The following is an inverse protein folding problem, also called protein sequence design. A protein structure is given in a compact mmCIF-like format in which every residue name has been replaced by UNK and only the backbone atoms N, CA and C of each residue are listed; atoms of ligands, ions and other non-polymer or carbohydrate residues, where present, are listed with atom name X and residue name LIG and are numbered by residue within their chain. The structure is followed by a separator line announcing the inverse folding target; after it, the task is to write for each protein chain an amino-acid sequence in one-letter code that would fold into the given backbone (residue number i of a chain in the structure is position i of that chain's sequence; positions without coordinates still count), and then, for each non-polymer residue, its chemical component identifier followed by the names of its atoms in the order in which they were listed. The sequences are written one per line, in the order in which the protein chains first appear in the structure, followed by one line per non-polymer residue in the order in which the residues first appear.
data_IF_023406240829
#
_entry.id   IF_023406240829
#
_cell.length_a   1.000
_cell.length_b   1.000
_cell.length_c   1.000
_cell.angle_alpha   90.00
_cell.angle_beta   90.00
_cell.angle_gamma   90.00
#
_symmetry.space_group_name_H-M   'P 1'
#
loop_
_entity.id
_entity.type
_entity.pdbx_description
1 polymer ?
#
# COMPACT_ATOMS: atom_id res chain seq x y z
N UNK A 1 -0.29 7.44 18.21
CA UNK A 1 -0.15 6.94 17.58
C UNK A 1 -0.25 7.20 16.20
N UNK A 2 0.87 7.53 14.74
CA UNK A 2 0.39 8.54 13.46
C UNK A 2 0.43 7.05 12.73
N UNK A 3 -0.35 7.59 11.83
CA UNK A 3 -0.73 6.27 10.33
C UNK A 3 1.06 7.08 9.06
N UNK A 4 1.31 6.19 8.49
CA UNK A 4 1.89 6.45 7.49
C UNK A 4 1.56 6.16 6.17
N UNK A 5 1.32 6.75 5.23
CA UNK A 5 1.10 5.54 3.94
C UNK A 5 2.26 6.37 2.87
N UNK A 6 2.85 5.36 2.00
CA UNK A 6 3.64 5.44 1.48
C UNK A 6 2.64 4.64 -0.21
N UNK A 7 2.98 5.42 -1.01
CA UNK A 7 2.10 4.81 -2.47
C UNK A 7 3.91 4.57 -3.50
N UNK A 8 3.05 3.88 -4.11
CA UNK A 8 4.31 3.28 -5.09
C UNK A 8 5.45 3.34 -5.83
N UNK A 9 4.78 4.95 -6.76
CA UNK A 9 6.10 6.39 -6.53
C UNK A 9 7.21 6.45 -5.61
N UNK A 10 6.15 6.55 -5.04
CA UNK A 10 7.31 6.74 -3.31
C UNK A 10 8.48 5.54 -3.30
N UNK A 11 8.16 4.86 -3.56
CA UNK A 11 8.59 3.21 -3.30
C UNK A 11 9.53 2.85 -4.18
N UNK A 12 9.82 3.53 -5.46
CA UNK A 12 10.60 3.25 -6.72
C UNK A 12 11.70 2.80 -5.92
N UNK A 13 12.74 2.41 -7.04
CA UNK A 13 13.73 2.09 -6.75
C UNK A 13 14.51 2.90 -6.85
N UNK A 14 16.16 3.44 -6.07
CA UNK A 14 16.76 4.51 -6.40
C UNK A 14 16.51 5.38 -5.20
N UNK A 15 16.27 6.91 -5.57
CA UNK A 15 16.26 7.81 -4.39
C UNK A 15 14.68 7.57 -3.84
N UNK A 16 13.42 7.23 -4.21
CA UNK A 16 12.46 7.01 -3.80
C UNK A 16 12.44 6.12 -2.35
N UNK A 17 12.90 4.77 -3.19
CA UNK A 17 12.99 4.00 -1.42
C UNK A 17 13.97 4.59 -0.21
N UNK A 18 14.94 5.06 -1.23
CA UNK A 18 16.11 5.42 0.10
C UNK A 18 15.33 6.54 1.17
N UNK A 19 14.86 7.74 0.59
CA UNK A 19 13.99 8.67 0.99
C UNK A 19 13.12 8.44 2.22
N UNK A 20 12.38 7.16 1.05
CA UNK A 20 11.61 6.37 2.38
C UNK A 20 12.18 6.18 3.40
N UNK A 21 13.39 5.34 3.47
CA UNK A 21 13.44 4.64 4.63
C UNK A 21 14.65 5.20 5.65
N UNK A 22 15.14 6.65 4.64
CA UNK A 22 15.50 7.73 5.72
C UNK A 22 14.76 8.54 6.38
N UNK A 23 13.58 8.65 6.27
CA UNK A 23 11.86 9.35 7.13
C UNK A 23 11.09 8.39 7.95
N UNK A 24 11.51 6.93 7.78
CA UNK A 24 11.07 6.22 8.90
C UNK A 24 12.56 6.13 10.27
N UNK A 25 13.43 6.04 9.37
CA UNK A 25 14.57 5.95 10.59
C UNK A 25 14.89 6.96 11.57
N UNK A 26 14.60 8.34 10.75
CA UNK A 26 14.71 9.41 11.28
C UNK A 26 13.23 9.65 11.95
N UNK A 27 12.06 9.10 12.23
CA UNK A 27 11.01 9.17 12.94
C UNK A 27 11.64 8.27 13.99
N UNK A 28 11.66 6.83 14.00
CA UNK A 28 12.69 6.32 14.99
C UNK A 28 13.32 6.75 15.81
N UNK A 29 14.41 7.80 15.59
CA UNK A 29 15.89 8.26 16.36
C UNK A 29 14.67 9.54 17.37
N UNK A 30 13.74 9.96 16.21
CA UNK A 30 12.79 10.91 17.58
C UNK A 30 12.02 10.37 18.45
N UNK A 31 11.84 9.26 18.61
CA UNK A 31 10.78 8.29 19.37
C UNK A 31 9.13 8.70 19.06
N UNK A 32 8.92 9.12 17.32
CA UNK A 32 7.52 9.09 17.01
C UNK A 32 6.62 7.83 17.36
N UNK A 33 5.52 7.61 17.75
CA UNK A 33 5.21 6.52 17.34
C UNK A 33 4.40 6.19 16.08
N UNK A 34 4.72 5.64 15.46
CA UNK A 34 4.11 5.35 14.31
C UNK A 34 3.90 4.02 13.82
N UNK A 35 2.87 3.73 12.79
CA UNK A 35 2.35 2.76 11.50
C UNK A 35 2.85 3.12 10.34
N UNK A 36 3.23 2.25 9.69
CA UNK A 36 3.31 2.18 8.05
C UNK A 36 2.42 1.48 7.00
N UNK A 37 1.90 2.40 6.49
CA UNK A 37 0.96 1.19 5.58
C UNK A 37 1.78 1.86 3.28
N UNK A 38 2.04 0.18 3.38
CA UNK A 38 2.90 0.22 2.00
C UNK A 38 2.25 0.02 0.57
N UNK A 39 2.32 0.45 -0.55
CA UNK A 39 1.71 -0.12 -1.70
C UNK A 39 2.24 -0.87 -2.35
N UNK A 40 2.39 -1.39 -3.19
CA UNK A 40 3.36 -2.38 -4.18
C UNK A 40 4.78 -1.21 -4.98
N UNK A 41 5.31 -1.78 -5.21
CA UNK A 41 6.52 -0.69 -5.31
C UNK A 41 6.67 -0.51 -7.12
N UNK A 42 6.92 0.60 -7.56
CA UNK A 42 6.71 1.30 -9.03
C UNK A 42 5.39 1.31 -9.50
N UNK A 43 5.71 0.51 -10.08
CA UNK A 43 4.51 -0.52 -11.57
C UNK A 43 4.23 -1.41 -10.84
N UNK A 44 4.49 -2.20 -10.00
CA UNK A 44 4.50 -3.44 -9.75
C UNK A 44 2.97 -4.23 -9.94
N UNK A 45 1.94 -3.31 -9.85
CA UNK A 45 0.90 -3.67 -9.60
C UNK A 45 0.48 -3.90 -11.36
N UNK A 46 0.69 -2.99 -12.37
CA UNK A 46 0.38 -2.55 -13.88
C UNK A 46 1.03 -3.85 -14.33
N UNK A 47 2.26 -4.15 -13.80
CA UNK A 47 2.96 -5.29 -14.63
C UNK A 47 2.66 -6.61 -14.19
N UNK A 48 2.22 -6.50 -12.64
CA UNK A 48 1.40 -7.90 -12.03
C UNK A 48 0.33 -8.09 -13.70
N UNK A 49 -0.59 -7.40 -13.55
CA UNK A 49 -1.74 -7.27 -14.34
C UNK A 49 -0.82 -7.40 -16.27
N UNK A 50 0.12 -7.29 -16.21
CA UNK A 50 0.41 -7.39 -17.83
C UNK A 50 0.65 -8.98 -17.73
N UNK A 51 1.73 -9.32 -16.83
CA UNK A 51 2.18 -10.69 -16.62
C UNK A 51 0.67 -11.90 -17.02
N UNK A 52 -0.06 -11.81 -16.07
CA UNK A 52 -1.27 -12.22 -16.07
C UNK A 52 -2.00 -12.03 -17.16
N UNK A 53 -2.36 -11.02 -18.32
CA UNK A 53 -2.37 -11.11 -19.35
C UNK A 53 -1.73 -11.61 -20.51
N UNK A 54 -0.22 -11.60 -20.59
CA UNK A 54 0.67 -12.75 -21.47
C UNK A 54 0.36 -14.43 -21.08
N UNK A 55 0.47 -14.72 -20.12
CA UNK A 55 -0.12 -15.65 -19.34
C UNK A 55 -1.02 -16.50 -19.70
N UNK A 56 -2.16 -15.85 -20.02
CA UNK A 56 -3.63 -16.07 -20.33
C UNK A 56 -3.75 -16.32 -21.66
N UNK A 57 -2.85 -15.72 -22.57
CA UNK A 57 -2.97 -16.01 -23.91
C UNK A 57 -2.00 -16.84 -24.36
N UNK A 58 -1.21 -17.71 -23.16
CA UNK A 58 -0.23 -18.72 -23.72
C UNK A 58 0.93 -18.10 -24.40
N UNK A 59 1.23 -17.06 -24.01
CA UNK A 59 2.59 -16.27 -25.00
C UNK A 59 3.64 -16.27 -23.29
N UNK A 60 4.64 -15.82 -23.83
CA UNK A 60 6.14 -16.32 -22.98
C UNK A 60 6.16 -14.96 -21.77
N UNK A 61 5.81 -15.06 -21.45
CA UNK A 61 6.21 -14.27 -19.71
C UNK A 61 7.02 -14.19 -19.04
N UNK A 62 7.81 -15.06 -19.45
CA UNK A 62 9.25 -15.53 -18.26
C UNK A 62 10.07 -14.64 -18.70
N UNK A 63 10.56 -13.72 -19.87
CA UNK A 63 11.44 -12.45 -19.44
C UNK A 63 10.81 -11.23 -18.74
N UNK A 64 9.51 -11.09 -18.82
CA UNK A 64 8.96 -10.20 -18.56
C UNK A 64 9.13 -10.45 -16.91
N UNK A 65 8.60 -11.47 -16.59
CA UNK A 65 9.05 -11.85 -14.99
C UNK A 65 10.17 -11.28 -14.52
N UNK A 66 11.27 -11.93 -14.75
CA UNK A 66 12.65 -12.33 -14.75
C UNK A 66 12.82 -10.79 -14.48
N UNK A 67 12.55 -9.57 -15.55
CA UNK A 67 12.81 -8.34 -15.36
C UNK A 67 12.02 -7.64 -13.49
N UNK A 68 10.96 -8.06 -13.79
CA UNK A 68 9.93 -7.96 -12.62
C UNK A 68 10.57 -8.07 -11.26
N UNK A 69 10.85 -9.41 -11.25
CA UNK A 69 12.24 -10.61 -9.85
C UNK A 69 13.34 -9.40 -9.79
N UNK A 70 14.02 -8.80 -10.69
CA UNK A 70 15.04 -8.36 -10.70
C UNK A 70 15.09 -6.72 -10.61
N UNK A 71 13.91 -5.96 -10.60
CA UNK A 71 13.33 -4.52 -9.97
C UNK A 71 12.92 -5.04 -8.82
N UNK A 72 12.10 -5.60 -8.10
CA UNK A 72 11.76 -6.14 -6.97
C UNK A 72 13.08 -6.28 -5.58
N UNK A 73 14.05 -7.01 -6.35
CA UNK A 73 15.17 -7.27 -6.01
C UNK A 73 16.26 -6.28 -5.72
N UNK A 74 16.19 -5.39 -6.89
CA UNK A 74 17.74 -4.28 -6.53
C UNK A 74 17.91 -3.51 -5.52
N UNK A 75 19.25 -3.44 -4.92
CA UNK A 75 19.95 -2.91 -4.29
C UNK A 75 19.99 -3.32 -3.03
N UNK A 76 19.26 -4.40 -2.93
CA UNK A 76 18.60 -5.27 -1.85
C UNK A 76 19.07 -6.75 -1.99
N UNK A 77 19.86 -7.72 -2.81
CA UNK A 77 20.36 -8.99 -3.11
C UNK A 77 19.92 -9.93 -1.81
N UNK A 78 20.15 -9.23 -0.76
CA UNK A 78 20.58 -10.19 0.57
C UNK A 78 18.91 -10.17 1.65
N UNK A 79 17.76 -9.98 0.62
CA UNK A 79 16.54 -10.01 1.61
C UNK A 79 16.02 -10.80 0.13
N UNK A 80 15.73 -12.11 1.43
CA UNK A 80 14.67 -13.30 0.51
C UNK A 80 13.24 -12.63 0.40
N UNK A 81 12.82 -12.90 -0.67
CA UNK A 81 11.38 -12.77 -1.59
C UNK A 81 11.14 -14.14 -2.31
N UNK A 82 12.06 -14.95 -1.80
CA UNK A 82 12.25 -16.64 -2.79
C UNK A 82 10.55 -16.64 -2.64
N UNK A 83 9.73 -16.82 -2.00
CA UNK A 83 8.67 -17.27 -1.42
C UNK A 83 7.50 -16.63 -2.67
N UNK A 84 7.37 -15.39 -2.04
CA UNK A 84 6.47 -14.39 -3.39
C UNK A 84 6.63 -14.73 -5.16
N UNK A 85 8.16 -14.96 -4.96
CA UNK A 85 8.56 -15.32 -6.53
C UNK A 85 7.92 -16.75 -6.89
N UNK A 86 8.19 -17.66 -5.38
CA UNK A 86 7.34 -19.16 -6.17
C UNK A 86 6.33 -18.69 -6.48
N UNK A 87 5.78 -18.22 -5.30
CA UNK A 87 4.05 -18.16 -5.50
C UNK A 87 3.58 -17.75 -7.31
N UNK A 88 4.05 -16.63 -7.24
CA UNK A 88 3.83 -15.78 -8.70
C UNK A 88 3.88 -17.03 -9.93
N UNK A 89 5.37 -17.23 -9.71
CA UNK A 89 5.70 -18.41 -10.67
C UNK A 89 4.70 -19.34 -11.12
N UNK A 90 4.28 -19.91 -10.39
CA UNK A 90 3.10 -21.02 -10.37
C UNK A 90 1.87 -21.02 -10.43
N UNK A 91 1.77 -19.41 -10.00
CA UNK A 91 0.43 -18.66 -10.99
C UNK A 91 0.70 -18.73 -11.97
N UNK A 92 1.02 -17.83 -12.42
CA UNK A 92 1.74 -17.51 -13.75
C UNK A 92 1.75 -19.14 -14.78
N UNK A 93 2.16 -20.08 -14.41
CA UNK A 93 2.37 -21.08 -15.01
C UNK A 93 0.88 -22.07 -15.10
N UNK A 94 0.21 -21.91 -13.94
CA UNK A 94 -1.09 -22.72 -13.92
C UNK A 94 -1.79 -21.66 -14.76
N UNK A 95 -2.21 -20.15 -15.15
CA UNK A 95 -2.83 -19.05 -15.82
C UNK A 95 -2.56 -19.60 -17.45
N UNK A 96 -1.17 -19.74 -17.95
CA UNK A 96 -0.45 -20.46 -19.00
C UNK A 96 -1.25 -21.32 -19.81
N UNK A 97 -1.13 -22.72 -18.64
CA UNK A 97 -1.81 -24.03 -18.93
C UNK A 97 -3.32 -24.02 -19.59
N UNK A 98 -4.04 -23.16 -18.24
CA UNK A 98 -5.50 -23.11 -18.70
C UNK A 98 -5.80 -22.33 -19.82
N UNK A 99 -5.41 -21.03 -19.82
CA UNK A 99 -5.23 -20.15 -21.12
C UNK A 99 -6.32 -18.94 -20.75
N UNK A 100 -7.11 -18.87 -19.01
CA UNK A 100 -7.64 -18.24 -18.60
C UNK A 100 -7.29 -17.87 -16.30
N UNK A 101 -7.78 -16.94 -16.62
CA UNK A 101 -7.86 -16.69 -14.90
C UNK A 101 -8.86 -16.35 -14.45
N UNK A 102 -9.84 -16.56 -12.92
CA UNK A 102 -11.05 -15.80 -12.47
C UNK A 102 -10.13 -14.65 -11.69
N UNK A 103 -11.04 -13.64 -11.35
CA UNK A 103 -10.74 -12.29 -10.48
C UNK A 103 -10.34 -13.31 -8.94
N UNK A 104 -10.47 -14.28 -8.71
CA UNK A 104 -10.11 -14.56 -7.14
C UNK A 104 -8.18 -14.89 -7.63
N UNK A 105 -7.99 -15.73 -8.48
CA UNK A 105 -6.34 -15.49 -9.27
C UNK A 105 -5.75 -14.34 -9.42
N UNK A 106 -6.69 -13.18 -9.96
CA UNK A 106 -6.45 -12.10 -10.18
C UNK A 106 -5.60 -11.30 -8.94
N UNK A 107 -7.25 -11.23 -8.07
CA UNK A 107 -6.64 -10.75 -6.08
C UNK A 107 -5.54 -11.97 -6.00
N UNK A 108 -4.56 -12.84 -5.96
CA UNK A 108 -3.89 -13.70 -5.45
C UNK A 108 -2.53 -13.01 -6.00
N UNK A 109 -2.32 -12.82 -7.32
CA UNK A 109 -1.46 -12.34 -7.86
C UNK A 109 -0.92 -10.90 -7.64
N UNK A 110 -2.03 -9.79 -7.72
CA UNK A 110 -1.76 -8.62 -7.40
C UNK A 110 -1.44 -8.41 -5.94
N UNK A 111 -1.70 -9.42 -5.04
CA UNK A 111 -1.92 -9.23 -3.70
C UNK A 111 -0.01 -9.18 -3.69
N UNK A 112 0.94 -9.96 -4.26
CA UNK A 112 2.23 -10.49 -3.83
C UNK A 112 2.65 -9.44 -3.96
N UNK A 113 2.60 -8.11 -4.93
CA UNK A 113 3.03 -6.62 -4.77
C UNK A 113 3.12 -5.86 -3.75
N UNK A 114 1.96 -6.02 -2.99
CA UNK A 114 2.49 -5.25 -1.22
C UNK A 114 2.90 -6.06 -0.57
N UNK A 115 3.08 -7.02 -0.50
CA UNK A 115 3.53 -8.16 0.16
C UNK A 115 5.05 -7.59 0.05
N UNK A 116 5.82 -8.35 -1.52
CA UNK A 116 7.23 -7.85 -1.93
C UNK A 116 7.85 -6.73 -0.84
N UNK A 117 6.62 -5.48 -1.59
CA UNK A 117 6.79 -4.34 -0.60
C UNK A 117 7.37 -4.36 0.75
N UNK A 118 6.00 -4.54 1.62
CA UNK A 118 6.54 -4.59 2.57
C UNK A 118 7.62 -5.52 3.71
N UNK A 119 7.86 -7.36 3.03
CA UNK A 119 8.66 -7.76 3.09
C UNK A 119 10.07 -6.97 3.53
N UNK A 120 10.35 -6.77 1.93
CA UNK A 120 11.76 -5.86 1.40
C UNK A 120 11.82 -4.84 2.56
N UNK A 121 11.24 -4.03 2.78
CA UNK A 121 11.02 -2.41 3.73
C UNK A 121 11.53 -2.93 5.03
N UNK A 122 10.29 -3.67 5.03
CA UNK A 122 10.49 -4.44 6.93
C UNK A 122 11.92 -5.02 7.35
N UNK A 123 12.75 -6.10 5.93
CA UNK A 123 13.95 -6.62 5.99
C UNK A 123 14.87 -5.53 6.36
N UNK A 124 14.93 -4.55 5.37
CA UNK A 124 15.72 -3.29 5.48
C UNK A 124 15.96 -2.28 6.82
N UNK A 125 14.76 -2.01 7.12
CA UNK A 125 14.53 -1.31 8.70
C UNK A 125 15.46 -2.44 9.90
N UNK A 126 15.10 -3.79 9.60
CA UNK A 126 15.62 -4.46 10.71
C UNK A 126 17.40 -4.46 10.81
N UNK A 127 17.59 -4.68 8.95
CA UNK A 127 19.06 -4.19 8.62
C UNK A 127 19.71 -3.17 9.21
N UNK A 128 18.95 -2.23 9.65
CA UNK A 128 19.20 -0.88 10.07
C UNK A 128 19.27 -0.89 11.51
N UNK A 129 19.04 -1.62 12.16
CA UNK A 129 18.76 -2.01 13.56
C UNK A 129 17.20 -1.36 14.39
N UNK A 130 16.43 -1.47 13.29
CA UNK A 130 15.15 -0.30 13.58
C UNK A 130 14.35 -2.41 14.11
N UNK A 131 13.47 -1.72 15.40
CA UNK A 131 12.37 -2.85 15.46
C UNK A 131 11.49 -3.22 15.12
N UNK A 132 11.69 -3.32 13.49
CA UNK A 132 10.43 -3.31 12.52
C UNK A 132 9.73 -4.53 12.32
N UNK A 133 8.45 -4.85 12.16
CA UNK A 133 7.72 -6.02 12.20
C UNK A 133 6.47 -6.07 10.60
N UNK A 134 6.75 -7.29 10.03
CA UNK A 134 5.96 -7.28 9.09
C UNK A 134 4.44 -7.42 9.48
N UNK A 135 3.33 -6.46 8.93
CA UNK A 135 2.08 -6.81 9.07
C UNK A 135 1.04 -7.15 7.79
N UNK A 136 1.03 -8.54 7.40
CA UNK A 136 0.10 -9.24 6.27
C UNK A 136 -1.32 -8.57 6.59
N UNK A 137 -1.85 -7.53 6.28
CA UNK A 137 -3.34 -7.40 5.97
C UNK A 137 -4.26 -8.34 5.46
N UNK A 138 -3.86 -9.28 5.15
CA UNK A 138 -4.63 -10.65 4.51
C UNK A 138 -4.88 -11.14 6.08
N UNK A 139 -4.18 -10.76 7.34
CA UNK A 139 -4.29 -11.64 8.29
C UNK A 139 -5.67 -10.59 9.10
N UNK A 140 -5.62 -9.30 8.84
CA UNK A 140 -6.17 -8.30 9.98
C UNK A 140 -7.12 -7.87 9.22
N UNK A 141 -7.43 -7.31 7.89
CA UNK A 141 -8.72 -7.16 7.53
C UNK A 141 -9.29 -8.12 6.79
N UNK A 142 -10.94 -8.84 7.18
CA UNK A 142 -11.73 -9.29 6.61
C UNK A 142 -12.23 -8.90 5.61
N UNK A 143 -12.76 -9.27 4.90
CA UNK A 143 -13.67 -9.03 3.90
C UNK A 143 -14.92 -9.95 3.39
N UNK A 144 -16.05 -9.37 2.83
CA UNK A 144 -16.99 -10.33 2.12
C UNK A 144 -16.59 -10.90 0.97
N UNK A 145 -15.51 -11.17 0.42
CA UNK A 145 -14.85 -12.13 -0.74
C UNK A 145 -15.41 -11.73 -1.78
N UNK A 146 -16.00 -10.55 -2.29
CA UNK A 146 -16.01 -10.31 -3.39
C UNK A 146 -14.58 -9.36 -4.18
N UNK A 147 -14.36 -10.56 -4.92
CA UNK A 147 -12.62 -9.97 -5.72
C UNK A 147 -12.64 -8.78 -6.06
N UNK A 148 -11.52 -8.29 -6.46
CA UNK A 148 -11.55 -7.12 -7.50
C UNK A 148 -12.16 -5.81 -6.51
N UNK A 149 -12.68 -5.58 -6.06
CA UNK A 149 -13.48 -4.56 -4.95
C UNK A 149 -14.48 -4.87 -3.52
N UNK A 150 -13.21 -5.66 -2.86
CA UNK A 150 -13.72 -6.38 -1.66
C UNK A 150 -14.39 -5.53 -0.75
N UNK A 151 -14.91 -5.49 0.40
CA UNK A 151 -15.25 -4.58 1.25
C UNK A 151 -15.15 -5.12 2.60
N UNK A 152 -14.16 -4.55 3.23
CA UNK A 152 -13.83 -4.76 4.72
C UNK A 152 -15.08 -5.15 5.93
N UNK A 153 -15.21 -6.45 6.55
CA UNK A 153 -16.02 -6.48 7.54
C UNK A 153 -15.66 -6.03 8.88
N UNK A 154 -16.12 -4.63 9.40
CA UNK A 154 -15.45 -3.78 9.73
C UNK A 154 -15.55 -4.34 11.34
N UNK A 155 -16.34 -4.83 12.07
CA UNK A 155 -16.48 -5.47 13.55
C UNK A 155 -15.04 -6.30 13.69
N UNK A 156 -14.98 -7.23 12.57
CA UNK A 156 -14.18 -8.55 12.72
C UNK A 156 -12.44 -7.91 12.49
N UNK A 157 -12.59 -7.20 11.16
CA UNK A 157 -11.37 -6.08 11.30
C UNK A 157 -10.52 -5.24 11.82
N UNK A 158 -11.82 -4.40 12.83
CA UNK A 158 -11.39 -3.70 13.77
C UNK A 158 -10.56 -4.69 15.61
N UNK A 159 -11.20 -5.76 15.07
CA UNK A 159 -11.13 -6.40 16.61
C UNK A 159 -9.58 -7.17 16.47
N UNK A 160 -9.40 -7.88 14.84
CA UNK A 160 -8.03 -8.10 14.74
C UNK A 160 -6.92 -7.02 14.73
N UNK A 161 -7.00 -5.87 13.89
CA UNK A 161 -6.23 -4.80 14.15
C UNK A 161 -5.48 -4.39 15.34
N UNK A 162 -6.89 -4.26 16.51
CA UNK A 162 -6.55 -3.98 18.12
C UNK A 162 -5.65 -4.62 18.27
N UNK A 163 -6.09 -5.71 18.25
CA UNK A 163 -5.21 -6.78 18.98
C UNK A 163 -4.12 -7.20 18.43
N UNK A 164 -3.89 -7.27 16.98
CA UNK A 164 -2.38 -7.46 16.51
C UNK A 164 -1.74 -6.30 17.07
N UNK A 165 -1.69 -5.17 17.27
CA UNK A 165 -1.41 -3.90 17.59
C UNK A 165 -0.67 -3.99 18.89
N UNK A 166 -2.05 -4.53 19.98
CA UNK A 166 -1.33 -4.60 21.46
C UNK A 166 -0.35 -5.65 21.30
N UNK A 167 -0.10 -6.90 20.55
CA UNK A 167 0.87 -7.74 20.55
C UNK A 167 2.09 -7.16 20.28
N UNK A 168 2.03 -5.93 19.68
CA UNK A 168 3.32 -5.23 18.34
C UNK A 168 3.18 -4.30 18.95
N UNK A 169 3.25 -3.56 19.84
CA UNK A 169 3.52 -2.42 20.53
C UNK A 169 4.63 -1.39 20.53
N UNK A 170 5.71 -2.01 20.80
CA UNK A 170 6.95 -1.99 20.96
C UNK A 170 8.31 -2.19 19.74
N UNK A 171 7.19 -2.05 18.55
CA UNK A 171 7.31 -2.19 17.03
C UNK A 171 7.38 -1.28 15.67
N UNK A 172 7.59 -0.78 14.94
CA UNK A 172 7.32 -0.31 13.55
C UNK A 172 6.83 -1.58 12.75
N UNK A 173 5.24 -1.58 12.89
CA UNK A 173 4.54 -1.94 12.11
C UNK A 173 4.45 -1.75 10.25
N UNK A 174 4.95 -2.36 9.71
CA UNK A 174 4.79 -2.13 8.19
C UNK A 174 3.97 -3.18 7.36
N UNK A 175 2.71 -2.43 7.37
CA UNK A 175 1.63 -3.59 7.32
C UNK A 175 1.58 -3.33 5.43
N UNK A 176 0.83 -4.07 4.81
CA UNK A 176 0.90 -4.54 3.39
C UNK A 176 -0.97 -3.35 2.82
N UNK A 177 -0.89 -3.20 2.49
CA UNK A 177 -2.01 -1.80 1.61
C UNK A 177 -2.60 -2.65 0.81
N UNK A 178 -4.03 -1.99 0.57
CA UNK A 178 -4.68 -2.71 -0.82
C UNK A 178 -5.75 -4.06 -0.58
N UNK A 179 -4.80 -4.94 -0.13
CA UNK A 179 -5.52 -6.43 0.44
C UNK A 179 -5.84 -7.04 1.75
N UNK A 180 -6.69 -7.65 1.39
CA UNK A 180 -7.54 -8.09 2.63
C UNK A 180 -7.71 -9.64 2.43
N UNK A 181 -8.66 -10.40 3.18
CA UNK A 181 -9.05 -11.91 2.75
C UNK A 181 -10.51 -11.97 3.13
N UNK A 182 -11.03 -12.88 2.60
CA UNK A 182 -12.19 -13.50 2.72
C UNK A 182 -12.46 -14.71 4.17
N UNK A 183 -13.76 -14.93 4.61
CA UNK A 183 -13.67 -15.95 5.33
C UNK A 183 -12.96 -17.34 5.19
N UNK A 184 -12.20 -17.34 3.74
CA UNK A 184 -11.75 -19.03 3.64
C UNK A 184 -10.15 -18.66 3.63
N UNK A 185 -9.43 -17.52 4.10
CA UNK A 185 -8.56 -17.06 3.64
C UNK A 185 -7.91 -16.79 2.41
N UNK A 186 -8.67 -16.36 1.55
CA UNK A 186 -8.42 -16.25 -0.14
C UNK A 186 -7.84 -14.54 -0.18
N UNK A 187 -7.24 -14.51 -0.55
CA UNK A 187 -6.75 -13.09 -0.65
C UNK A 187 -7.96 -12.44 -1.69
N UNK A 188 -7.96 -10.97 -1.10
CA UNK A 188 -9.27 -10.44 -2.01
C UNK A 188 -8.32 -9.01 -1.78
N UNK A 189 -8.42 -7.72 -3.01
CA UNK A 189 -7.97 -6.68 -3.17
C UNK A 189 -9.38 -5.69 -3.00
N UNK A 190 -8.60 -4.32 -2.26
CA UNK A 190 -9.74 -3.54 -1.85
C UNK A 190 -10.18 -2.59 -2.95
N UNK A 191 -9.84 -2.87 -3.96
CA UNK A 191 -10.29 -1.99 -5.73
C UNK A 191 -9.62 -0.61 -5.55
N UNK A 192 -9.79 0.15 -6.32
CA UNK A 192 -9.39 1.71 -6.51
C UNK A 192 -8.73 2.00 -5.21
N UNK A 193 -7.82 2.71 -4.90
CA UNK A 193 -6.93 3.44 -3.94
C UNK A 193 -6.62 2.38 -2.37
N UNK A 194 -7.01 1.29 -3.16
CA UNK A 194 -6.99 0.44 -1.85
C UNK A 194 -6.49 0.60 -0.94
N UNK A 195 -4.77 1.05 -0.80
CA UNK A 195 -3.89 0.99 0.22
C UNK A 195 -3.89 2.45 0.63
N UNK A 196 -4.43 3.37 0.03
CA UNK A 196 -4.60 4.48 0.91
C UNK A 196 -6.15 4.09 1.38
N UNK A 197 -7.19 3.49 1.39
CA UNK A 197 -8.52 2.90 2.03
C UNK A 197 -7.71 2.09 3.14
N UNK A 198 -7.00 1.06 2.85
CA UNK A 198 -6.41 0.12 3.96
C UNK A 198 -5.65 1.63 5.01
N UNK A 199 -4.81 2.79 4.87
CA UNK A 199 -4.46 3.34 6.00
C UNK A 199 -5.34 4.49 6.39
N UNK A 200 -6.50 4.03 5.86
CA UNK A 200 -7.92 5.09 6.65
C UNK A 200 -8.69 4.28 7.19
N UNK A 201 -8.62 2.94 7.37
CA UNK A 201 -8.95 1.74 8.10
C UNK A 201 -8.04 1.55 9.33
N UNK A 202 -6.98 1.88 9.42
CA UNK A 202 -6.29 1.55 10.45
C UNK A 202 -5.88 2.35 10.94
N UNK A 203 -5.73 4.30 10.21
CA UNK A 203 -6.41 5.40 11.30
C UNK A 203 -7.47 5.40 12.01
N UNK A 204 -8.66 4.36 11.58
CA UNK A 204 -10.15 4.65 12.37
C UNK A 204 -9.88 4.03 13.36
N UNK A 205 -9.60 2.48 13.04
CA UNK A 205 -9.29 1.53 14.19
C UNK A 205 -8.96 1.26 15.30
N UNK A 206 -7.69 2.65 15.06
CA UNK A 206 -6.28 2.59 16.06
C UNK A 206 -6.25 3.68 17.24
N UNK A 207 -7.74 4.82 16.31
CA UNK A 207 -8.06 5.81 17.13
C UNK A 207 -6.42 6.77 16.92
N UNK A 208 -5.85 6.83 15.60
CA UNK A 208 -4.66 7.74 14.91
C UNK A 208 -4.74 8.91 14.95
N UNK A 209 -3.86 9.88 15.73
CA UNK A 209 -4.05 11.52 15.83
C UNK A 209 -3.74 11.90 14.76
N UNK A 210 -3.31 10.93 13.41
CA UNK A 210 -3.07 11.78 11.99
C UNK A 210 -2.73 10.83 11.24
N UNK A 211 -3.53 10.86 9.65
CA UNK A 211 -3.02 9.94 8.71
C UNK A 211 -1.78 10.83 7.76
N UNK A 212 -0.41 10.47 7.67
CA UNK A 212 0.40 11.09 6.48
C UNK A 212 0.33 10.06 5.18
N UNK A 213 -0.01 10.92 4.31
CA UNK A 213 0.02 9.97 3.16
C UNK A 213 1.15 11.05 2.00
N UNK A 214 2.44 10.15 2.33
CA UNK A 214 3.49 10.66 1.54
C UNK A 214 3.25 9.84 -0.06
N UNK A 215 3.19 11.07 -1.23
CA UNK A 215 2.83 10.85 -2.64
C UNK A 215 3.82 11.25 -3.08
N UNK A 216 3.57 11.56 -4.53
CA UNK A 216 4.56 12.45 -5.57
C UNK A 216 4.40 13.73 -5.69
N UNK A 217 2.93 14.54 -4.99
CA UNK A 217 3.07 15.74 -5.04
C UNK A 217 2.36 16.24 -3.25
N UNK A 218 3.05 17.47 -3.00
CA UNK A 218 3.19 17.94 -1.56
C UNK A 218 2.04 18.33 -0.89
N UNK A 219 1.29 18.14 -1.98
CA UNK A 219 -0.58 18.56 -1.73
C UNK A 219 -1.75 18.33 -2.53
N UNK A 220 -2.72 19.00 -2.05
CA UNK A 220 -4.18 19.23 -3.04
C UNK A 220 -4.12 20.78 -3.81
N UNK A 221 -4.14 20.74 -4.84
CA UNK A 221 -4.29 22.38 -5.64
C UNK A 221 -5.60 22.53 -6.08
N UNK A 222 -5.38 23.55 -6.47
CA UNK A 222 -6.94 24.45 -6.64
C UNK A 222 -7.20 23.37 -8.39
N UNK A 223 -5.82 23.71 -9.02
CA UNK A 223 -5.80 22.33 -10.34
C UNK A 223 -4.90 21.86 -10.63
N UNK A 224 -4.60 21.00 -11.46
CA UNK A 224 -2.89 20.23 -11.73
C UNK A 224 -2.35 21.47 -12.29
N UNK A 225 -1.00 21.00 -11.08
CA UNK A 225 -0.17 22.11 -11.54
C UNK A 225 0.97 22.09 -12.58
N UNK A 226 1.05 21.10 -12.85
CA UNK A 226 1.32 19.94 -14.41
C UNK A 226 0.94 20.88 -15.74
N UNK A 227 -0.38 21.12 -15.75
CA UNK A 227 -1.46 22.40 -16.86
C UNK A 227 -1.80 23.42 -16.18
N UNK A 228 -1.95 23.85 -15.35
CA UNK A 228 -1.95 25.26 -15.05
C UNK A 228 -0.89 26.09 -13.84
N UNK A 229 -0.11 26.57 -14.48
CA UNK A 229 1.31 27.23 -13.82
C UNK A 229 0.55 28.27 -12.30
N UNK A 230 -1.04 29.06 -12.36
CA UNK A 230 -1.36 29.99 -11.61
C UNK A 230 -1.99 28.62 -10.05
N UNK A 231 -1.72 27.46 -10.17
CA UNK A 231 -2.43 26.59 -9.69
C UNK A 231 -2.15 26.93 -7.96
N UNK A 232 -2.68 26.80 -7.06
CA UNK A 232 -2.43 27.09 -5.95
C UNK A 232 -2.56 25.80 -5.09
N UNK A 233 -1.33 25.58 -4.00
CA UNK A 233 -1.67 24.83 -3.06
C UNK A 233 -3.24 25.26 -1.89
N UNK A 234 -3.37 24.19 -1.57
CA UNK A 234 -4.92 24.39 -0.57
C UNK A 234 -4.17 23.54 0.87
N UNK A 235 -4.32 24.65 1.52
CA UNK A 235 -3.62 24.37 3.32
C UNK A 235 -4.18 23.64 3.96
N UNK A 236 -5.53 23.99 3.62
CA UNK A 236 -6.83 23.25 4.52
C UNK A 236 -8.00 22.73 3.57
N UNK A 237 -8.51 21.29 3.70
CA UNK A 237 -10.16 21.42 3.41
C UNK A 237 -10.62 20.31 4.08
N UNK A 238 -11.94 21.03 4.25
CA UNK A 238 -12.99 20.34 5.47
C UNK A 238 -12.92 18.91 4.54
N UNK A 239 -13.82 17.60 5.24
CA UNK A 239 -13.65 16.56 5.18
C UNK A 239 -15.01 16.75 3.77
N UNK A 240 -16.10 17.73 4.32
CA UNK A 240 -16.95 17.66 2.93
C UNK A 240 -16.36 18.71 1.45
N UNK A 241 -15.88 19.31 1.71
CA UNK A 241 -15.20 19.71 0.53
C UNK A 241 -14.02 18.83 -0.32
N UNK A 242 -13.71 18.14 0.60
CA UNK A 242 -13.06 17.12 0.34
C UNK A 242 -13.33 15.75 -0.49
N UNK A 243 -14.45 15.28 0.07
CA UNK A 243 -15.69 14.78 -0.44
C UNK A 243 -16.12 14.81 -1.82
N UNK A 244 -16.63 16.58 -1.92
CA UNK A 244 -16.96 17.35 -2.91
C UNK A 244 -16.09 16.72 -4.12
N UNK A 245 -14.44 17.11 -4.06
CA UNK A 245 -13.61 17.29 -5.10
C UNK A 245 -13.60 15.73 -5.27
N UNK A 246 -13.78 14.85 -4.03
CA UNK A 246 -13.03 13.23 -4.94
C UNK A 246 -14.36 13.01 -5.88
N UNK A 247 -15.74 13.27 -5.71
CA UNK A 247 -16.84 12.95 -6.54
C UNK A 247 -16.33 13.93 -8.27
N UNK A 248 -16.09 14.98 -7.99
CA UNK A 248 -15.33 15.61 -9.21
C UNK A 248 -14.43 15.58 -9.70
N UNK A 249 -13.53 14.03 -9.64
CA UNK A 249 -12.92 13.27 -10.03
C UNK A 249 -10.88 13.85 -9.63
N UNK A 250 -11.28 14.27 -8.30
CA UNK A 250 -9.66 14.81 -7.86
C UNK A 250 -8.93 12.98 -7.32
N UNK A 251 -8.27 13.09 -8.35
CA UNK A 251 -7.48 11.98 -8.34
C UNK A 251 -7.03 11.16 -7.30
N UNK A 252 -6.83 12.41 -6.01
CA UNK A 252 -5.66 11.99 -5.31
C UNK A 252 -6.52 11.62 -3.79
N UNK A 253 -8.01 12.08 -3.58
CA UNK A 253 -9.12 12.01 -3.14
C UNK A 253 -9.92 10.72 -3.40
N UNK A 254 -10.38 9.79 -2.20
CA UNK A 254 -11.47 9.00 -3.13
C UNK A 254 -12.24 9.09 -1.67
N UNK A 255 -14.26 8.88 -1.94
CA UNK A 255 -14.91 9.11 -0.91
C UNK A 255 -14.60 7.33 0.10
N UNK A 256 -14.17 6.39 -0.54
CA UNK A 256 -13.72 5.24 0.61
C UNK A 256 -12.38 5.47 1.28
N UNK A 257 -11.82 6.43 0.97
CA UNK A 257 -10.82 6.69 1.74
C UNK A 257 -10.98 7.98 3.04
N UNK A 258 -12.27 8.99 2.88
CA UNK A 258 -12.30 9.91 3.95
C UNK A 258 -13.26 9.35 4.70
N UNK A 259 -14.16 8.47 4.53
CA UNK A 259 -15.19 8.27 5.21
C UNK A 259 -14.97 7.46 6.58
N UNK A 260 -13.85 7.19 6.26
CA UNK A 260 -12.96 6.06 8.34
C UNK A 260 -12.43 7.53 9.11
N UNK A 261 -11.87 8.50 8.14
CA UNK A 261 -11.22 9.39 8.80
C UNK A 261 -12.56 10.25 9.30
N UNK A 262 -13.47 10.76 8.32
CA UNK A 262 -14.30 11.41 9.01
C UNK A 262 -15.24 11.36 10.52
N UNK A 263 -15.32 9.87 10.42
CA UNK A 263 -16.20 8.99 11.60
C UNK A 263 -15.10 9.74 12.93
N UNK A 264 -14.14 9.30 13.17
CA UNK A 264 -13.14 9.78 13.86
C UNK A 264 -12.50 11.40 13.93
N UNK A 265 -13.02 12.16 13.60
CA UNK A 265 -12.21 12.98 12.86
C UNK A 265 -10.39 13.41 13.06
N UNK A 266 -10.47 12.14 12.10
CA UNK A 266 -8.76 12.16 12.25
C UNK A 266 -7.85 13.16 10.92
N UNK A 267 -7.40 14.05 11.26
CA UNK A 267 -6.68 14.60 10.06
C UNK A 267 -5.63 14.07 9.26
N UNK A 268 -5.83 14.35 8.11
CA UNK A 268 -4.68 13.32 6.85
C UNK A 268 -4.38 14.81 6.34
N UNK A 269 -2.82 14.92 6.45
CA UNK A 269 -1.58 15.23 5.66
C UNK A 269 -0.94 15.01 4.41
N UNK A 270 -1.24 15.19 3.23
CA UNK A 270 -0.28 15.17 2.02
C UNK A 270 1.10 15.38 1.77
N UNK A 271 1.73 14.71 1.80
CA UNK A 271 3.58 15.24 2.06
C UNK A 271 4.13 14.81 1.01
N UNK A 272 5.11 15.59 0.69
CA UNK A 272 5.95 15.17 -0.43
C UNK A 272 7.25 14.38 0.42
N UNK A 273 7.35 13.00 -0.54
CA UNK A 273 8.84 11.97 -0.35
C UNK A 273 9.65 12.27 -0.26
N UNK A 274 10.08 13.88 -1.32
CA UNK A 274 11.12 14.34 -1.47
C UNK A 274 11.70 15.59 -0.55
N UNK A 275 10.69 15.80 0.41
CA UNK A 275 11.06 17.50 1.39
C UNK A 275 11.65 16.63 2.98
N UNK A 276 12.74 16.09 2.73
CA UNK A 276 13.41 16.13 4.58
C UNK A 276 14.57 17.07 3.90
N UNK A 277 14.45 17.91 3.67
CA UNK A 277 15.82 18.85 3.83
C UNK A 277 15.59 19.91 5.11
N UNK A 278 15.72 20.07 6.60
CA UNK A 278 16.34 20.25 7.25
C UNK A 278 15.19 19.86 8.67
#
# INVERSE_FOLDING_TARGET
MKILKFGGKSLANGEGLQKVLAILTDKVLKGEEFAVVVSARGNATDELEDLLAIASKNENYKPLFEKFKAYQQADYPTVDLSEEFTVLEKLFEGVSLIGDYSEKIKDQVLSQGELLSAKLITAILKQKGVNANFADARALIKTDGKFGDAQPIEQVSKKNVVQFFKQHSDKVNIITGFIGSNNKNEATTLGRNGSNYTASLFANYLNASELQNFTHVDGIYTANPELVEDAKKIDFLSFNEANELANFGATILHAKTIIPLLEKNIPQKCQLARNLQH
#
